data_IF_677236782254
#
_entry.id   IF_677236782254
#
_cell.length_a   1.000
_cell.length_b   1.000
_cell.length_c   1.000
_cell.angle_alpha   90.00
_cell.angle_beta   90.00
_cell.angle_gamma   90.00
#
_symmetry.space_group_name_H-M   'P 1'
#
loop_
_entity.id
_entity.type
_entity.pdbx_description
1 polymer ?
#
# COMPACT_ATOMS: atom_id res chain seq x y z
N UNK A 1 24.91 44.57 41.67
CA UNK A 1 23.80 45.59 40.88
C UNK A 1 24.46 45.90 39.61
N UNK A 2 24.34 45.74 38.08
CA UNK A 2 23.08 44.68 37.74
C UNK A 2 23.61 45.19 36.10
N UNK A 3 23.83 43.83 35.90
CA UNK A 3 22.77 43.54 34.82
C UNK A 3 22.11 44.36 33.37
N UNK A 4 22.40 44.30 32.14
CA UNK A 4 22.58 42.95 30.73
C UNK A 4 22.49 43.37 30.19
N UNK A 5 23.35 43.22 28.89
CA UNK A 5 22.91 42.80 27.57
C UNK A 5 22.01 42.28 27.26
N UNK A 6 20.79 42.44 26.88
CA UNK A 6 19.79 42.09 26.92
C UNK A 6 19.56 41.72 25.24
N UNK A 7 20.22 40.60 24.90
CA UNK A 7 20.09 39.94 23.85
C UNK A 7 18.42 39.49 23.39
N UNK A 8 18.29 39.21 22.26
CA UNK A 8 17.06 39.61 21.52
C UNK A 8 15.87 38.16 22.47
N UNK A 9 14.76 38.63 22.59
CA UNK A 9 13.85 37.48 22.94
C UNK A 9 13.21 36.81 21.86
N UNK A 10 13.68 35.84 21.38
CA UNK A 10 13.33 34.70 20.64
C UNK A 10 12.71 33.68 21.37
N UNK A 11 11.29 34.42 21.87
CA UNK A 11 10.18 33.33 22.23
C UNK A 11 9.17 33.79 21.75
N UNK A 12 8.45 33.70 20.48
CA UNK A 12 7.26 33.50 20.01
C UNK A 12 6.90 31.98 18.98
N UNK A 13 6.94 31.07 19.74
CA UNK A 13 5.19 30.02 19.20
C UNK A 13 6.10 29.09 17.74
N UNK A 14 7.06 28.22 17.81
CA UNK A 14 6.98 26.88 17.24
C UNK A 14 7.22 26.93 15.65
N UNK A 15 8.40 27.24 15.14
CA UNK A 15 8.56 26.49 13.77
C UNK A 15 8.97 25.29 13.60
N UNK A 16 7.83 24.58 12.98
CA UNK A 16 7.70 22.93 12.09
C UNK A 16 9.00 22.37 12.83
N UNK A 17 7.75 21.05 13.62
CA UNK A 17 8.37 19.71 14.00
C UNK A 17 9.16 19.27 12.42
N UNK A 18 10.41 19.33 11.81
CA UNK A 18 11.13 19.18 10.63
C UNK A 18 11.24 17.36 10.63
N UNK A 19 10.48 17.06 10.10
CA UNK A 19 10.73 15.09 10.20
C UNK A 19 11.98 15.07 9.72
N UNK A 20 12.77 14.79 10.78
CA UNK A 20 14.20 14.17 10.01
C UNK A 20 13.96 13.34 9.41
N UNK A 21 14.70 13.77 7.58
CA UNK A 21 15.12 12.84 6.75
C UNK A 21 15.09 13.89 4.99
N UNK A 22 15.13 13.37 3.84
CA UNK A 22 15.06 14.22 2.86
C UNK A 22 14.02 14.35 2.44
N UNK A 23 12.64 14.42 3.38
CA UNK A 23 11.34 14.95 3.31
C UNK A 23 11.36 16.21 3.37
N UNK A 24 10.34 16.95 2.50
CA UNK A 24 9.69 18.40 2.18
C UNK A 24 8.57 18.37 2.82
N UNK A 25 8.76 19.20 3.74
CA UNK A 25 7.16 19.36 4.86
C UNK A 25 6.72 20.41 4.56
N UNK A 26 5.40 20.56 3.90
CA UNK A 26 4.70 21.94 3.68
C UNK A 26 3.56 22.19 4.65
N UNK A 27 3.02 22.84 5.08
CA UNK A 27 1.76 23.03 5.69
C UNK A 27 0.42 22.65 4.52
N UNK A 28 -0.45 22.15 5.29
CA UNK A 28 -1.22 22.15 4.59
C UNK A 28 -2.66 23.32 4.53
N UNK A 29 -3.22 23.58 4.01
CA UNK A 29 -4.52 24.04 3.61
C UNK A 29 -5.20 23.91 4.81
N UNK A 30 -5.38 25.03 5.78
CA UNK A 30 -5.48 24.55 7.16
C UNK A 30 -5.03 24.74 8.37
N UNK A 31 -3.73 25.19 8.53
CA UNK A 31 -3.06 25.03 9.29
C UNK A 31 -2.28 23.86 10.51
N UNK A 32 -3.36 23.05 10.02
CA UNK A 32 -3.15 21.98 11.21
C UNK A 32 -2.23 20.91 10.63
N UNK A 33 -2.33 20.27 9.33
CA UNK A 33 -1.24 19.04 8.83
C UNK A 33 0.11 19.52 8.41
N UNK A 34 0.98 18.67 8.32
CA UNK A 34 1.84 19.00 7.44
C UNK A 34 2.21 17.73 6.89
N UNK A 35 2.10 18.20 5.67
CA UNK A 35 2.14 16.88 4.46
C UNK A 35 4.08 16.56 3.52
N UNK A 36 3.93 15.88 3.68
CA UNK A 36 5.00 15.11 3.49
C UNK A 36 4.85 15.10 1.58
N UNK A 37 5.73 15.55 1.11
CA UNK A 37 5.84 15.41 -0.38
C UNK A 37 7.58 15.45 -1.02
N UNK A 38 7.36 14.96 -2.34
CA UNK A 38 7.97 14.57 -2.69
C UNK A 38 9.46 15.37 -3.01
N UNK A 39 11.15 15.32 -2.27
CA UNK A 39 11.91 15.98 -3.14
C UNK A 39 12.25 16.63 -4.24
N UNK A 40 12.17 15.45 -5.24
CA UNK A 40 12.18 15.61 -6.24
C UNK A 40 11.19 16.14 -7.10
N UNK A 41 10.05 16.22 -6.79
CA UNK A 41 8.82 17.30 -7.23
C UNK A 41 10.00 19.03 -7.36
N UNK A 42 9.98 19.33 -8.62
CA UNK A 42 10.07 21.06 -8.32
C UNK A 42 9.44 22.00 -9.95
N UNK A 43 8.90 23.01 -9.13
CA UNK A 43 8.31 23.44 -9.99
C UNK A 43 10.03 24.02 -11.32
N UNK A 44 9.62 24.25 -12.52
CA UNK A 44 10.31 24.62 -13.59
C UNK A 44 10.29 26.25 -14.11
N UNK A 45 11.37 27.14 -13.42
CA UNK A 45 11.19 28.39 -13.39
C UNK A 45 11.60 29.19 -14.98
N UNK A 46 11.02 30.22 -15.16
CA UNK A 46 10.94 31.00 -16.73
C UNK A 46 12.86 30.91 -16.80
N UNK A 47 13.72 31.12 -16.47
CA UNK A 47 15.16 30.93 -16.71
C UNK A 47 15.32 29.16 -17.16
N UNK A 48 14.77 28.37 -16.53
CA UNK A 48 14.91 27.25 -16.71
C UNK A 48 15.82 26.80 -15.48
N UNK A 49 15.65 27.34 -14.21
CA UNK A 49 16.09 27.25 -12.81
C UNK A 49 14.96 26.08 -12.34
N UNK A 50 14.89 25.05 -11.18
CA UNK A 50 14.02 24.37 -10.10
C UNK A 50 13.87 25.06 -9.19
N UNK A 51 12.96 25.13 -9.02
CA UNK A 51 12.46 25.67 -7.65
C UNK A 51 11.44 24.45 -6.54
N UNK A 52 11.28 24.98 -5.74
CA UNK A 52 10.42 24.08 -4.69
C UNK A 52 8.41 24.18 -5.81
N UNK A 53 8.16 23.31 -5.55
CA UNK A 53 7.26 22.93 -5.96
C UNK A 53 5.41 22.51 -4.75
N UNK A 54 4.85 23.34 -4.81
CA UNK A 54 4.13 23.81 -3.21
C UNK A 54 2.53 23.12 -3.89
N UNK A 55 2.69 23.33 -4.92
CA UNK A 55 0.80 22.45 -5.33
C UNK A 55 0.99 22.02 -7.19
N UNK A 56 -0.29 21.62 -7.35
CA UNK A 56 -0.10 20.88 -8.88
C UNK A 56 -0.06 21.84 -9.57
N UNK A 57 0.77 21.70 -10.48
CA UNK A 57 1.40 22.75 -11.65
C UNK A 57 1.54 21.87 -13.01
N UNK A 58 0.76 22.69 -13.92
CA UNK A 58 1.81 21.40 -15.12
C UNK A 58 2.77 21.99 -15.47
N UNK A 59 3.52 22.75 -15.00
CA UNK A 59 5.21 23.34 -15.01
C UNK A 59 6.17 22.35 -13.76
N UNK A 60 4.87 21.68 -13.18
CA UNK A 60 6.19 20.44 -12.54
C UNK A 60 6.55 19.68 -13.25
N UNK A 61 7.95 19.37 -12.80
CA UNK A 61 9.17 18.23 -13.08
C UNK A 61 9.39 17.35 -11.90
N UNK A 62 9.68 16.28 -12.36
CA UNK A 62 10.22 15.38 -11.87
C UNK A 62 12.37 15.34 -12.26
N UNK A 63 12.61 15.77 -11.24
CA UNK A 63 14.23 15.72 -10.93
C UNK A 63 14.96 14.63 -10.83
N UNK A 64 14.47 13.91 -10.20
CA UNK A 64 14.97 12.72 -9.11
C UNK A 64 16.01 11.82 -10.22
N UNK A 65 16.04 11.47 -11.69
CA UNK A 65 17.11 11.03 -12.32
C UNK A 65 17.36 11.56 -13.88
N UNK A 66 18.22 11.97 -14.35
CA UNK A 66 18.56 12.55 -15.56
C UNK A 66 17.35 13.34 -16.16
N UNK A 67 17.38 13.96 -17.47
CA UNK A 67 16.81 15.07 -18.01
C UNK A 67 15.33 15.24 -17.07
N UNK A 68 15.03 16.68 -16.65
CA UNK A 68 13.30 16.82 -15.96
C UNK A 68 12.16 16.67 -16.69
N UNK A 69 11.75 15.85 -15.98
CA UNK A 69 10.06 14.82 -16.86
C UNK A 69 9.24 15.44 -16.53
N UNK A 70 7.91 16.17 -17.18
CA UNK A 70 6.97 16.84 -16.68
C UNK A 70 6.23 15.80 -15.84
N UNK A 71 5.37 16.13 -14.89
CA UNK A 71 4.41 15.14 -14.38
C UNK A 71 2.91 15.44 -14.68
N UNK A 72 1.96 14.55 -14.76
CA UNK A 72 0.82 14.35 -15.01
C UNK A 72 0.02 15.42 -13.61
N UNK A 73 -0.58 16.10 -13.67
CA UNK A 73 -1.97 16.81 -12.76
C UNK A 73 -1.98 15.44 -11.63
N UNK A 74 -2.79 14.37 -12.42
CA UNK A 74 -2.82 13.16 -11.25
C UNK A 74 -1.93 12.47 -10.82
N UNK A 75 -0.56 12.58 -11.35
CA UNK A 75 0.56 12.16 -10.56
C UNK A 75 1.11 13.31 -9.41
N UNK A 76 0.50 14.26 -9.74
CA UNK A 76 1.07 15.40 -8.34
C UNK A 76 0.37 14.67 -7.73
N UNK A 77 -0.47 14.99 -7.74
CA UNK A 77 -2.39 14.87 -6.72
C UNK A 77 -2.15 13.69 -5.86
N UNK A 78 -2.09 12.57 -6.45
CA UNK A 78 -1.99 11.10 -5.88
C UNK A 78 -0.26 10.46 -5.31
N UNK A 79 0.75 11.12 -6.06
CA UNK A 79 1.90 10.36 -5.68
C UNK A 79 2.91 11.92 -4.88
N UNK A 80 3.15 12.83 -5.79
CA UNK A 80 3.94 13.93 -5.57
C UNK A 80 4.07 14.61 -4.34
N UNK A 81 2.60 15.21 -4.27
CA UNK A 81 2.42 15.84 -3.46
C UNK A 81 1.65 15.29 -2.11
N UNK A 82 1.80 13.81 -2.02
CA UNK A 82 1.53 13.10 -1.07
C UNK A 82 2.14 12.36 -0.50
N UNK A 83 2.65 11.44 0.88
CA UNK A 83 3.26 10.71 1.28
C UNK A 83 3.83 9.28 0.00
N UNK A 84 2.69 9.19 -0.67
CA UNK A 84 2.46 8.09 -1.64
C UNK A 84 3.61 7.58 -2.65
N UNK A 85 4.78 8.79 -2.72
CA UNK A 85 6.03 9.21 -3.50
C UNK A 85 7.21 8.43 -2.75
N UNK A 86 6.98 8.07 -1.66
CA UNK A 86 8.22 7.02 -0.67
C UNK A 86 7.70 5.53 -1.64
N UNK A 87 6.78 4.89 -1.89
CA UNK A 87 6.55 3.95 -3.25
C UNK A 87 7.10 4.12 -4.89
N UNK A 88 7.37 4.98 -5.23
CA UNK A 88 7.60 5.69 -6.27
C UNK A 88 9.37 4.98 -6.89
N UNK A 89 9.13 4.23 -7.54
CA UNK A 89 10.23 4.05 -7.99
C UNK A 89 11.55 5.08 -8.59
N UNK A 90 11.16 5.86 -8.93
CA UNK A 90 11.66 7.23 -9.21
C UNK A 90 12.21 8.47 -7.98
N UNK A 91 11.66 7.72 -6.96
CA UNK A 91 11.90 8.35 -6.11
C UNK A 91 12.80 7.69 -5.19
N UNK A 92 12.53 5.97 -5.12
CA UNK A 92 13.71 5.32 -4.06
C UNK A 92 15.31 5.39 -5.15
N UNK A 93 15.31 5.31 -6.49
CA UNK A 93 16.13 4.81 -6.62
C UNK A 93 17.05 6.77 -6.82
N UNK A 94 15.98 8.13 -7.13
CA UNK A 94 16.91 9.06 -6.88
C UNK A 94 17.48 9.98 -5.96
N UNK A 95 16.78 8.82 -4.55
CA UNK A 95 17.93 9.40 -3.30
C UNK A 95 18.76 8.48 -2.88
N UNK A 96 18.94 7.04 -4.14
CA UNK A 96 20.11 6.45 -4.21
C UNK A 96 20.95 7.29 -4.38
N UNK A 97 21.13 8.24 -6.02
CA UNK A 97 21.32 8.80 -6.77
C UNK A 97 21.86 10.23 -6.44
N UNK A 98 21.24 10.92 -6.07
CA UNK A 98 21.38 12.11 -5.60
C UNK A 98 22.17 11.92 -3.92
N UNK A 99 22.76 10.72 -3.61
CA UNK A 99 23.61 10.59 -2.37
C UNK A 99 22.12 10.64 -1.15
N UNK A 100 22.32 10.46 -0.31
CA UNK A 100 22.18 11.29 0.97
C UNK A 100 22.38 12.45 0.75
N UNK A 101 22.50 13.54 1.19
CA UNK A 101 22.68 15.07 0.69
C UNK A 101 23.35 14.53 2.09
N UNK A 102 25.33 14.86 1.76
CA UNK A 102 26.05 14.66 3.03
C UNK A 102 25.19 15.65 3.73
N UNK A 103 24.73 14.75 5.53
CA UNK A 103 24.09 15.61 6.32
C UNK A 103 24.68 16.62 6.81
N UNK A 104 24.52 17.78 6.71
CA UNK A 104 25.26 18.70 7.36
C UNK A 104 25.71 18.68 8.66
N UNK A 105 27.08 18.28 8.91
CA UNK A 105 27.47 17.36 9.54
C UNK A 105 26.72 17.21 10.85
N UNK A 106 26.58 15.98 11.38
CA UNK A 106 25.10 15.57 12.33
C UNK A 106 25.79 16.50 13.28
N UNK A 107 24.83 17.36 14.01
CA UNK A 107 25.19 18.85 15.35
C UNK A 107 25.32 18.00 16.01
N UNK A 108 27.54 17.48 15.97
CA UNK A 108 28.19 17.21 17.13
C UNK A 108 27.30 16.31 17.93
N UNK A 109 27.66 15.43 18.30
CA UNK A 109 26.95 14.50 19.40
C UNK A 109 26.96 15.12 20.85
N UNK A 110 26.29 16.16 20.85
CA UNK A 110 26.02 16.71 22.56
C UNK A 110 26.90 15.97 23.36
N UNK A 111 27.93 15.92 24.15
CA UNK A 111 28.90 15.40 24.97
C UNK A 111 27.35 14.85 26.28
N UNK A 112 27.81 13.47 25.98
CA UNK A 112 26.51 12.63 27.26
C UNK A 112 27.05 13.36 28.28
N UNK A 113 25.78 14.29 28.92
CA UNK A 113 25.45 14.63 30.08
C UNK A 113 25.66 13.79 31.21
N UNK A 114 27.13 14.48 32.52
CA UNK A 114 27.39 13.71 33.37
C UNK A 114 26.22 12.86 33.81
N UNK A 115 24.92 13.96 34.29
CA UNK A 115 23.78 13.28 34.54
C UNK A 115 23.07 11.86 33.89
N UNK A 116 23.28 11.50 32.72
CA UNK A 116 22.97 10.92 32.13
C UNK A 116 23.76 9.47 32.27
N UNK A 117 25.15 9.45 32.31
CA UNK A 117 26.13 8.73 32.51
C UNK A 117 25.87 8.09 34.07
N UNK A 118 25.57 9.27 34.97
CA UNK A 118 25.14 9.12 36.45
C UNK A 118 23.61 7.78 36.84
N UNK A 119 22.80 7.94 35.84
CA UNK A 119 21.34 7.93 35.72
C UNK A 119 22.00 5.84 35.62
N UNK A 120 22.54 6.27 34.06
CA UNK A 120 23.05 4.87 33.48
C UNK A 120 23.83 3.69 34.62
N UNK A 121 24.62 4.16 35.15
CA UNK A 121 25.09 3.32 36.36
C UNK A 121 24.44 3.42 37.58
N UNK A 122 23.84 4.24 37.79
CA UNK A 122 22.55 3.64 38.65
C UNK A 122 21.94 2.38 38.23
N UNK A 123 21.07 2.78 37.53
CA UNK A 123 20.25 1.99 36.67
C UNK A 123 20.95 -0.11 36.54
N UNK A 124 22.75 0.32 35.75
CA UNK A 124 23.25 -0.75 36.01
C UNK A 124 23.82 -1.45 37.57
N UNK A 125 23.53 -0.76 38.54
CA UNK A 125 23.97 -1.25 40.06
C UNK A 125 22.54 -1.76 40.51
N UNK A 126 21.57 -1.19 40.19
CA UNK A 126 19.98 -1.73 40.51
C UNK A 126 19.49 -3.33 39.53
N UNK A 127 19.91 -3.15 38.74
CA UNK A 127 19.70 -4.30 38.04
C UNK A 127 20.86 -5.33 38.63
N UNK A 128 21.78 -5.01 38.59
CA UNK A 128 23.32 -6.34 39.02
C UNK A 128 22.19 -6.68 40.87
N UNK A 129 22.24 -5.47 41.83
CA UNK A 129 21.34 -5.99 42.93
C UNK A 129 20.15 -6.15 42.45
N UNK A 130 19.42 -6.58 41.48
CA UNK A 130 18.38 -7.26 41.56
C UNK A 130 18.57 -8.80 40.99
N UNK A 131 19.23 -8.80 40.11
CA UNK A 131 19.43 -9.68 39.70
C UNK A 131 20.99 -10.78 40.50
N UNK A 132 21.56 -10.16 41.75
CA UNK A 132 21.98 -10.83 42.83
C UNK A 132 20.71 -11.20 44.00
N UNK A 133 19.78 -10.28 44.21
CA UNK A 133 18.52 -10.89 44.96
C UNK A 133 18.28 -11.80 44.38
N UNK A 134 17.51 -12.21 42.79
CA UNK A 134 17.35 -13.46 42.57
C UNK A 134 18.02 -14.48 42.44
N UNK A 135 19.52 -14.48 42.55
CA UNK A 135 20.08 -15.46 42.80
C UNK A 135 20.29 -16.07 43.93
N UNK A 136 20.68 -15.06 45.23
CA UNK A 136 20.74 -15.42 46.54
C UNK A 136 19.18 -16.24 47.42
N UNK A 137 18.26 -15.58 46.63
CA UNK A 137 16.84 -16.26 47.14
C UNK A 137 16.38 -17.41 46.08
N UNK A 138 16.94 -17.94 45.27
CA UNK A 138 16.66 -19.06 44.68
C UNK A 138 15.54 -18.87 43.41
N UNK A 139 14.94 -17.52 42.87
CA UNK A 139 14.03 -17.19 41.85
C UNK A 139 13.92 -17.48 40.87
N UNK A 140 14.76 -18.71 40.24
CA UNK A 140 14.55 -18.94 38.81
C UNK A 140 14.02 -20.48 38.77
N UNK A 141 12.86 -20.94 39.77
CA UNK A 141 11.97 -21.80 39.51
C UNK A 141 10.96 -21.82 38.21
N UNK A 142 11.22 -20.74 37.72
CA UNK A 142 10.92 -20.89 36.27
C UNK A 142 10.87 -22.74 35.31
N UNK A 143 9.74 -23.29 35.89
CA UNK A 143 9.46 -24.42 35.08
C UNK A 143 9.13 -24.29 33.71
N UNK A 144 9.85 -24.14 32.82
CA UNK A 144 9.37 -24.23 31.18
C UNK A 144 8.96 -26.01 31.00
N UNK A 145 8.08 -26.13 30.63
CA UNK A 145 7.51 -27.41 30.83
C UNK A 145 8.79 -27.57 28.82
N UNK A 146 9.74 -28.38 29.51
CA UNK A 146 10.50 -28.66 28.04
C UNK A 146 9.36 -29.88 27.27
N UNK A 147 8.94 -29.55 25.76
CA UNK A 147 7.98 -30.48 25.19
C UNK A 147 9.01 -31.37 24.18
N UNK A 148 9.45 -32.66 25.27
CA UNK A 148 10.15 -33.56 24.27
C UNK A 148 8.82 -34.73 24.22
N UNK A 149 9.27 -35.27 22.96
CA UNK A 149 8.00 -36.08 22.48
C UNK A 149 8.14 -37.17 23.00
N UNK A 150 7.13 -38.14 22.90
CA UNK A 150 7.09 -39.15 24.14
C UNK A 150 6.90 -39.67 25.27
N UNK A 151 5.76 -38.85 25.90
CA UNK A 151 5.05 -40.24 26.54
C UNK A 151 3.91 -39.72 27.06
N UNK A 152 2.23 -40.59 26.92
CA UNK A 152 1.25 -40.36 27.79
C UNK A 152 1.22 -40.69 29.33
N UNK A 153 0.86 -39.82 29.99
CA UNK A 153 -0.31 -40.57 31.30
C UNK A 153 -0.81 -39.72 32.02
N UNK A 154 -1.85 -40.07 31.93
CA UNK A 154 -2.85 -39.00 32.70
C UNK A 154 -2.76 -39.08 34.18
N UNK A 155 -2.81 -37.64 34.75
CA UNK A 155 -4.08 -37.41 35.90
C UNK A 155 -5.06 -36.40 36.33
N UNK A 156 -5.78 -36.33 36.18
CA UNK A 156 -6.93 -35.50 37.14
C UNK A 156 -7.26 -34.25 37.93
N UNK A 157 -8.71 -33.43 37.81
CA UNK A 157 -8.83 -32.56 38.68
C UNK A 157 -9.15 -31.26 37.50
N UNK A 158 -9.85 -30.09 37.35
CA UNK A 158 -11.09 -30.49 38.25
C UNK A 158 -12.05 -29.89 37.21
N UNK A 159 -13.66 -30.42 37.72
CA UNK A 159 -14.54 -29.85 36.64
C UNK A 159 -15.33 -28.41 37.64
N UNK A 160 -15.39 -27.48 36.66
CA UNK A 160 -16.07 -26.45 37.35
C UNK A 160 -17.51 -26.18 36.83
N UNK A 161 -18.63 -26.23 36.84
CA UNK A 161 -19.66 -26.26 35.85
C UNK A 161 -19.66 -24.94 35.77
N UNK A 162 -20.31 -24.78 34.49
CA UNK A 162 -21.39 -23.85 33.68
C UNK A 162 -22.65 -24.66 33.17
N UNK A 163 -23.75 -23.70 33.56
CA UNK A 163 -25.30 -23.75 33.50
C UNK A 163 -25.46 -24.41 32.26
N UNK A 164 -26.28 -25.11 31.95
CA UNK A 164 -27.39 -25.57 30.65
C UNK A 164 -28.24 -25.17 30.45
N UNK A 165 -28.54 -24.53 29.09
CA UNK A 165 -29.69 -24.50 28.42
C UNK A 165 -29.65 -24.62 26.93
N UNK A 166 -30.39 -25.85 26.45
CA UNK A 166 -31.14 -25.90 25.11
C UNK A 166 -32.34 -25.50 25.01
N UNK A 167 -32.53 -26.01 23.87
CA UNK A 167 -32.23 -26.25 22.70
C UNK A 167 -32.66 -25.62 21.19
N UNK A 168 -31.78 -25.47 20.06
CA UNK A 168 -32.36 -25.26 18.81
C UNK A 168 -32.72 -26.02 18.32
N UNK A 169 -33.56 -25.62 17.48
CA UNK A 169 -34.44 -27.23 16.43
C UNK A 169 -34.02 -27.68 15.31
N UNK A 170 -33.90 -29.20 15.23
CA UNK A 170 -33.33 -29.77 14.03
C UNK A 170 -34.47 -29.25 12.82
N UNK A 171 -33.71 -29.05 11.67
CA UNK A 171 -34.63 -29.63 10.46
C UNK A 171 -33.79 -30.44 9.08
N UNK A 172 -34.35 -31.79 9.23
CA UNK A 172 -33.86 -32.56 8.13
C UNK A 172 -34.06 -32.21 6.94
N UNK A 173 -33.39 -32.50 6.08
CA UNK A 173 -33.90 -32.86 4.59
C UNK A 173 -34.23 -33.79 3.89
N UNK A 174 -35.78 -33.89 3.71
CA UNK A 174 -36.25 -35.18 2.91
C UNK A 174 -36.12 -35.35 1.39
N UNK A 175 -35.91 -37.04 1.31
CA UNK A 175 -35.67 -37.03 -0.13
C UNK A 175 -37.45 -37.09 -1.04
N UNK A 176 -37.04 -37.40 -2.45
CA UNK A 176 -37.58 -37.66 -3.68
C UNK A 176 -37.38 -37.38 -4.68
N UNK A 177 -38.00 -38.29 -5.56
CA UNK A 177 -37.39 -39.34 -6.67
C UNK A 177 -37.28 -39.63 -8.02
N UNK A 178 -36.58 -40.00 -8.67
CA UNK A 178 -36.44 -40.67 -9.50
C UNK A 178 -36.66 -40.76 -11.28
N UNK A 179 -36.32 -41.23 -12.59
CA UNK A 179 -35.34 -40.67 -13.45
C UNK A 179 -36.13 -41.15 -14.65
N UNK A 180 -35.50 -40.72 -15.89
CA UNK A 180 -35.26 -42.00 -17.17
C UNK A 180 -35.19 -41.22 -18.56
N UNK A 181 -34.07 -41.66 -19.26
CA UNK A 181 -34.19 -41.64 -20.41
C UNK A 181 -33.07 -42.44 -21.16
N UNK A 182 -32.93 -43.66 -21.35
CA UNK A 182 -32.64 -45.09 -22.01
C UNK A 182 -31.96 -44.76 -23.60
N UNK A 183 -31.27 -45.87 -23.75
CA UNK A 183 -30.68 -46.09 -24.88
C UNK A 183 -29.44 -45.34 -25.16
N UNK A 184 -28.50 -45.86 -25.94
CA UNK A 184 -27.41 -47.29 -25.99
C UNK A 184 -26.68 -47.35 -26.76
N UNK A 185 -25.66 -48.44 -26.52
CA UNK A 185 -25.32 -49.58 -27.36
C UNK A 185 -23.96 -50.24 -26.91
N UNK A 186 -24.14 -51.54 -26.63
CA UNK A 186 -23.42 -52.67 -26.58
C UNK A 186 -22.10 -52.56 -27.42
N UNK A 187 -20.33 -52.91 -26.94
CA UNK A 187 -20.04 -53.89 -27.35
C UNK A 187 -18.83 -54.65 -26.60
N UNK A 188 -18.60 -55.59 -25.65
CA UNK A 188 -17.55 -56.26 -25.36
C UNK A 188 -16.45 -56.29 -25.53
N UNK A 189 -15.31 -56.44 -25.15
CA UNK A 189 -14.28 -57.04 -25.30
C UNK A 189 -13.78 -57.18 -24.19
N UNK A 190 -12.88 -58.20 -23.01
CA UNK A 190 -11.78 -59.00 -22.49
C UNK A 190 -10.78 -58.48 -23.27
N UNK A 191 -9.10 -58.01 -22.40
CA UNK A 191 -7.87 -59.00 -22.79
C UNK A 191 -7.17 -58.36 -21.49
N UNK A 192 -6.81 -59.21 -21.11
CA UNK A 192 -5.75 -59.36 -19.73
C UNK A 192 -4.01 -58.93 -20.16
N UNK A 193 -2.79 -58.29 -18.86
CA UNK A 193 -2.03 -57.97 -18.68
C UNK A 193 -0.89 -58.33 -19.32
N UNK A 194 0.41 -57.89 -18.76
CA UNK A 194 2.15 -58.20 -19.15
C UNK A 194 3.13 -57.67 -19.92
N UNK A 195 4.07 -57.07 -19.76
CA UNK A 195 4.74 -55.97 -19.12
C UNK A 195 6.01 -55.70 -20.10
N UNK A 196 6.53 -54.11 -19.98
CA UNK A 196 7.62 -54.13 -20.15
C UNK A 196 8.08 -53.48 -21.89
N UNK A 197 9.26 -53.06 -21.80
CA UNK A 197 9.79 -51.64 -21.24
C UNK A 197 9.92 -50.29 -21.54
N UNK A 198 10.71 -49.86 -19.97
CA UNK A 198 11.77 -48.60 -20.24
C UNK A 198 12.99 -48.64 -20.86
N UNK A 199 13.18 -47.93 -21.90
CA UNK A 199 13.92 -46.50 -21.32
C UNK A 199 13.67 -45.48 -22.63
N UNK A 200 14.63 -44.44 -21.81
CA UNK A 200 15.18 -43.02 -22.08
C UNK A 200 14.91 -41.68 -21.63
N UNK A 201 15.79 -41.51 -21.16
CA UNK A 201 15.58 -40.02 -20.24
C UNK A 201 15.90 -39.10 -21.62
N UNK A 202 14.73 -38.11 -21.68
CA UNK A 202 14.55 -37.09 -22.38
C UNK A 202 15.24 -35.78 -22.08
N UNK A 203 15.87 -35.09 -22.54
CA UNK A 203 16.61 -33.78 -21.96
C UNK A 203 15.60 -33.03 -21.68
N UNK A 204 15.46 -32.49 -20.43
CA UNK A 204 14.44 -31.47 -19.89
C UNK A 204 15.37 -29.97 -20.72
N UNK A 205 14.33 -29.42 -21.37
CA UNK A 205 14.19 -28.53 -22.01
C UNK A 205 14.80 -27.14 -21.01
N UNK A 206 16.00 -26.42 -20.83
CA UNK A 206 16.36 -25.29 -21.20
C UNK A 206 15.18 -24.08 -20.57
N UNK A 207 15.21 -23.43 -19.07
CA UNK A 207 14.10 -22.58 -19.09
C UNK A 207 14.18 -21.04 -20.31
N UNK A 208 13.44 -21.08 -21.26
CA UNK A 208 13.10 -19.68 -21.89
C UNK A 208 13.00 -18.62 -21.41
N UNK A 209 14.41 -17.67 -21.21
CA UNK A 209 13.69 -16.55 -20.35
C UNK A 209 12.64 -15.79 -21.04
N UNK A 210 11.68 -15.56 -20.04
CA UNK A 210 10.16 -15.36 -20.31
C UNK A 210 10.41 -13.67 -20.93
N UNK A 211 10.06 -12.64 -21.98
CA UNK A 211 10.79 -11.63 -22.34
C UNK A 211 10.22 -10.67 -21.29
N UNK A 212 10.85 -9.75 -20.53
CA UNK A 212 10.00 -8.46 -20.10
C UNK A 212 8.59 -7.98 -20.63
N UNK A 213 8.08 -7.48 -19.88
CA UNK A 213 6.87 -6.86 -20.32
C UNK A 213 6.70 -5.84 -20.94
N UNK A 214 7.02 -5.52 -22.50
CA UNK A 214 6.45 -4.25 -23.25
C UNK A 214 6.00 -2.80 -22.51
N UNK A 215 6.49 -1.98 -21.99
CA UNK A 215 5.63 -1.08 -21.66
C UNK A 215 4.45 -0.57 -22.68
N UNK A 216 3.42 -0.40 -21.90
CA UNK A 216 2.04 -0.58 -22.80
C UNK A 216 1.97 1.13 -23.05
N UNK A 217 1.95 1.65 -24.30
CA UNK A 217 1.77 2.89 -24.78
C UNK A 217 0.72 3.47 -23.81
N UNK A 218 0.89 4.95 -23.52
CA UNK A 218 0.32 5.83 -23.06
C UNK A 218 -1.38 5.46 -24.40
N UNK A 219 -2.38 5.77 -23.90
CA UNK A 219 -3.68 5.39 -24.69
C UNK A 219 -3.97 6.31 -25.50
N UNK A 220 -3.37 6.52 -26.67
CA UNK A 220 -3.67 7.36 -27.60
C UNK A 220 -5.19 7.30 -28.10
N UNK A 221 -6.27 7.36 -27.57
CA UNK A 221 -7.75 7.27 -28.43
C UNK A 221 -8.32 8.84 -28.45
N UNK A 222 -8.77 8.63 -29.09
CA UNK A 222 -9.79 9.86 -29.40
C UNK A 222 -11.01 10.04 -28.41
N UNK A 223 -11.44 9.05 -27.60
CA UNK A 223 -12.05 8.74 -26.38
C UNK A 223 -11.56 9.55 -25.41
N UNK A 224 -10.39 9.92 -24.85
CA UNK A 224 -9.96 10.48 -23.54
C UNK A 224 -10.27 12.18 -24.26
N UNK A 225 -10.03 12.56 -25.52
CA UNK A 225 -10.14 13.80 -25.59
C UNK A 225 -12.05 14.17 -25.74
N UNK A 226 -12.94 13.07 -25.42
CA UNK A 226 -13.88 13.47 -25.59
C UNK A 226 -14.29 13.78 -23.83
N UNK A 227 -13.12 13.80 -23.31
CA UNK A 227 -13.57 14.09 -21.71
C UNK A 227 -13.76 15.27 -21.21
N UNK A 228 -14.60 15.78 -20.85
CA UNK A 228 -14.91 17.14 -20.19
C UNK A 228 -14.87 16.95 -18.72
N UNK A 229 -14.17 17.79 -17.44
CA UNK A 229 -14.50 17.91 -16.36
C UNK A 229 -15.23 18.79 -16.10
N UNK A 230 -16.26 17.66 -14.59
CA UNK A 230 -17.52 18.09 -14.05
C UNK A 230 -16.84 19.69 -13.20
N UNK A 231 -18.06 20.85 -13.62
CA UNK A 231 -17.51 21.91 -12.98
C UNK A 231 -17.40 22.31 -11.33
N UNK A 232 -18.10 21.42 -10.90
CA UNK A 232 -18.08 21.82 -9.34
C UNK A 232 -17.61 20.06 -8.33
N UNK A 233 -17.22 18.99 -9.31
CA UNK A 233 -16.84 18.23 -8.48
C UNK A 233 -15.28 17.26 -8.71
N UNK A 234 -14.08 17.93 -8.18
CA UNK A 234 -13.56 16.90 -8.13
C UNK A 234 -13.71 15.20 -8.56
N UNK A 235 -12.88 14.44 -9.28
CA UNK A 235 -13.22 13.59 -9.59
C UNK A 235 -14.33 12.94 -10.78
N UNK A 236 -14.72 13.30 -11.35
CA UNK A 236 -16.34 13.45 -11.42
C UNK A 236 -15.27 14.02 -13.24
N UNK A 237 -16.04 13.29 -14.46
CA UNK A 237 -15.99 13.65 -15.63
C UNK A 237 -17.04 13.48 -16.29
N UNK A 238 -17.32 14.27 -17.79
CA UNK A 238 -18.49 13.87 -18.93
C UNK A 238 -17.80 13.30 -20.02
N UNK A 239 -18.33 12.00 -19.79
CA UNK A 239 -18.29 11.48 -21.18
C UNK A 239 -19.61 11.78 -22.46
N UNK A 240 -19.32 12.29 -23.49
CA UNK A 240 -20.30 11.92 -24.41
C UNK A 240 -20.42 10.98 -25.36
N UNK A 241 -21.60 9.73 -24.97
CA UNK A 241 -21.63 8.15 -25.74
C UNK A 241 -21.29 8.64 -27.44
N UNK A 242 -20.81 7.94 -27.52
CA UNK A 242 -20.72 7.52 -29.17
C UNK A 242 -21.80 6.01 -29.53
N UNK A 243 -21.69 6.31 -31.05
CA UNK A 243 -22.52 5.04 -31.66
C UNK A 243 -21.86 3.74 -31.23
N UNK A 244 -22.09 3.01 -31.04
CA UNK A 244 -21.51 1.22 -30.48
C UNK A 244 -20.95 1.23 -29.60
N UNK A 245 -21.36 2.18 -28.23
CA UNK A 245 -20.82 2.44 -27.03
C UNK A 245 -22.09 1.69 -25.87
N UNK A 246 -21.44 0.87 -25.50
CA UNK A 246 -22.53 0.58 -24.23
C UNK A 246 -21.61 0.89 -22.85
N UNK A 247 -22.81 0.69 -21.81
CA UNK A 247 -21.89 0.92 -20.02
C UNK A 247 -20.34 0.24 -19.68
N UNK A 248 -20.67 -0.73 -20.20
CA UNK A 248 -19.69 -2.13 -19.53
C UNK A 248 -18.55 -1.57 -20.73
N UNK A 249 -18.39 -1.25 -21.76
CA UNK A 249 -17.21 -1.44 -23.21
C UNK A 249 -16.64 0.16 -22.69
N UNK A 250 -17.67 1.05 -21.74
CA UNK A 250 -17.06 2.30 -21.26
C UNK A 250 -16.38 2.55 -20.06
N UNK A 251 -16.91 1.44 -19.25
CA UNK A 251 -16.35 0.75 -17.66
C UNK A 251 -14.86 0.37 -18.18
N UNK A 252 -14.43 -0.85 -19.21
CA UNK A 252 -13.28 -1.30 -19.19
C UNK A 252 -12.87 -0.50 -19.94
N UNK A 253 -12.84 0.66 -20.70
CA UNK A 253 -11.87 1.47 -21.81
C UNK A 253 -11.29 2.36 -20.94
N UNK A 254 -12.17 2.95 -19.70
CA UNK A 254 -11.98 3.95 -19.11
C UNK A 254 -11.05 3.86 -17.57
N UNK A 255 -11.03 2.18 -17.16
CA UNK A 255 -10.80 1.63 -16.33
C UNK A 255 -11.65 2.27 -14.78
N UNK A 256 -12.92 2.71 -15.03
CA UNK A 256 -13.92 2.71 -14.58
C UNK A 256 -14.80 1.58 -13.81
N UNK A 257 -15.28 1.51 -12.76
CA UNK A 257 -16.30 0.49 -11.59
C UNK A 257 -17.12 0.87 -12.35
N UNK A 258 -18.15 -0.20 -13.13
CA UNK A 258 -19.44 -0.12 -13.48
C UNK A 258 -20.45 0.29 -12.33
N UNK A 259 -20.72 -0.01 -11.08
CA UNK A 259 -21.36 0.77 -10.21
C UNK A 259 -21.38 1.46 -9.82
N UNK A 260 -20.10 1.95 -9.83
CA UNK A 260 -19.74 3.81 -9.54
C UNK A 260 -20.48 4.39 -10.82
N UNK A 261 -20.00 3.97 -11.58
CA UNK A 261 -20.96 4.93 -13.09
C UNK A 261 -21.79 4.93 -12.66
N UNK A 262 -23.03 3.71 -12.64
CA UNK A 262 -24.27 3.99 -11.85
C UNK A 262 -24.91 4.90 -11.27
N UNK A 263 -24.07 4.50 -10.36
CA UNK A 263 -24.33 5.19 -8.95
C UNK A 263 -24.17 7.11 -9.11
N UNK A 264 -23.32 6.94 -9.96
CA UNK A 264 -22.95 9.17 -10.53
C UNK A 264 -23.85 9.10 -11.18
N UNK A 265 -24.45 8.72 -11.86
CA UNK A 265 -26.05 8.81 -12.93
C UNK A 265 -27.26 8.32 -12.54
N UNK A 266 -27.87 9.05 -11.73
CA UNK A 266 -28.92 8.55 -11.05
C UNK A 266 -29.88 9.29 -12.26
N UNK A 267 -31.04 8.45 -13.00
CA UNK A 267 -32.07 8.64 -13.66
C UNK A 267 -31.58 8.69 -15.45
N UNK A 268 -30.57 7.99 -15.29
CA UNK A 268 -29.60 7.44 -16.76
C UNK A 268 -30.86 6.34 -17.17
N UNK A 269 -31.31 6.16 -18.63
CA UNK A 269 -31.81 5.37 -19.08
C UNK A 269 -31.00 4.39 -19.79
N UNK A 270 -31.62 3.24 -19.47
CA UNK A 270 -31.19 1.74 -20.62
C UNK A 270 -32.01 1.76 -21.12
N UNK A 271 -31.77 1.22 -22.41
CA UNK A 271 -30.45 1.73 -23.15
C UNK A 271 -30.12 2.85 -23.45
N UNK A 272 -28.62 2.64 -23.27
CA UNK A 272 -27.84 4.03 -23.62
C UNK A 272 -27.88 4.34 -24.86
N UNK A 273 -27.63 5.83 -25.40
CA UNK A 273 -27.71 6.52 -27.29
C UNK A 273 -26.60 7.06 -27.34
N UNK A 274 -26.05 7.32 -28.77
CA UNK A 274 -24.94 8.29 -28.94
C UNK A 274 -25.94 9.82 -28.54
N UNK A 275 -24.55 10.57 -28.13
CA UNK A 275 -24.81 11.66 -27.44
C UNK A 275 -25.65 12.04 -26.10
N UNK A 276 -25.75 10.98 -25.56
CA UNK A 276 -25.73 10.95 -24.20
C UNK A 276 -25.04 11.58 -23.36
N UNK A 277 -25.01 11.91 -22.08
CA UNK A 277 -23.79 12.38 -21.26
C UNK A 277 -23.65 11.46 -20.03
N UNK A 278 -22.73 11.25 -19.90
CA UNK A 278 -22.50 10.33 -18.50
C UNK A 278 -21.42 10.88 -17.88
N UNK A 279 -21.73 10.62 -16.60
CA UNK A 279 -21.01 11.21 -15.52
C UNK A 279 -19.91 9.81 -15.14
N UNK A 280 -18.74 9.77 -15.36
CA UNK A 280 -17.85 8.82 -15.13
C UNK A 280 -16.97 9.45 -14.02
N UNK A 281 -16.30 8.48 -12.84
CA UNK A 281 -15.10 8.92 -12.06
C UNK A 281 -14.30 8.85 -12.95
N UNK A 282 -13.00 9.35 -12.04
CA UNK A 282 -11.36 9.70 -12.69
C UNK A 282 -10.68 8.62 -13.49
N UNK A 283 -10.60 8.66 -14.88
CA UNK A 283 -10.19 7.35 -15.71
C UNK A 283 -9.16 6.48 -14.89
N UNK A 284 -9.00 5.14 -14.73
CA UNK A 284 -7.58 4.86 -13.92
C UNK A 284 -6.96 3.97 -15.12
N UNK A 285 -6.92 3.82 -16.49
CA UNK A 285 -6.33 3.39 -17.45
C UNK A 285 -5.33 4.00 -18.39
#
# INVERSE_FOLDING_TARGET
MTDGDGAANDDDILPGRRVAGPFRSTPADGGEAIRVVCPFLALELADGQFGPAEGEDGINRCIAIGEPIPQSSRQQQFVCLTGAHVNCPRFLRGVLVAGMPALAPAPAKEPISPAVVGAGLVLAAALAASFGFLAIRGGFGLSLPSSGPDQAAAVVSAGVAGPSVAPALSVAPSPGPVPTATLGLTVPHRSSPSPSPSPTSSPTPLPTATPAPTPTPRPTSDRYALLTKCPSTNDCWIYVIRSGDNLRSIANYFGVSYDRMIAMNPGMRTPIHAGDRLRIPTPTR
#
